data_IF_843913303823
#
_entry.id   IF_843913303823
#
_cell.length_a   1.000
_cell.length_b   1.000
_cell.length_c   1.000
_cell.angle_alpha   90.00
_cell.angle_beta   90.00
_cell.angle_gamma   90.00
#
_symmetry.space_group_name_H-M   'P 1'
#
loop_
_entity.id
_entity.type
_entity.pdbx_description
1 polymer ?
#
# COMPACT_ATOMS: atom_id res chain seq x y z
N UNK A 1 -24.56 22.29 -10.22
CA UNK A 1 -23.14 23.08 -11.23
C UNK A 1 -24.01 22.30 -12.16
N UNK A 2 -23.23 23.30 -12.87
CA UNK A 2 -24.29 23.36 -14.45
C UNK A 2 -22.67 22.54 -15.46
N UNK A 3 -23.58 21.49 -16.47
CA UNK A 3 -22.14 20.45 -17.03
C UNK A 3 -21.79 21.54 -18.19
N UNK A 4 -22.52 22.88 -18.92
CA UNK A 4 -21.50 23.59 -19.50
C UNK A 4 -20.00 24.04 -18.82
N UNK A 5 -20.01 24.72 -17.71
CA UNK A 5 -19.01 25.14 -16.70
C UNK A 5 -17.75 23.87 -17.33
N UNK A 6 -18.14 22.80 -16.41
CA UNK A 6 -16.88 21.20 -16.46
C UNK A 6 -16.50 21.63 -17.88
N UNK A 7 -17.47 21.59 -18.85
CA UNK A 7 -16.61 21.33 -20.08
C UNK A 7 -15.90 22.75 -20.60
N UNK A 8 -16.57 23.70 -20.28
CA UNK A 8 -15.76 24.53 -20.65
C UNK A 8 -14.29 24.78 -19.49
N UNK A 9 -14.25 24.20 -18.88
CA UNK A 9 -12.63 23.74 -17.73
C UNK A 9 -11.92 23.17 -18.11
N UNK A 10 -12.52 22.49 -18.97
CA UNK A 10 -11.48 21.54 -19.92
C UNK A 10 -11.06 21.75 -21.01
N UNK A 11 -11.33 23.13 -21.61
CA UNK A 11 -10.71 23.08 -23.19
C UNK A 11 -9.85 24.44 -22.46
N UNK A 12 -10.37 25.25 -21.56
CA UNK A 12 -9.93 26.66 -20.80
C UNK A 12 -8.78 26.59 -19.97
N UNK A 13 -8.89 25.59 -19.33
CA UNK A 13 -7.59 25.40 -17.99
C UNK A 13 -8.12 26.11 -16.78
N UNK A 14 -7.26 26.10 -15.37
CA UNK A 14 -7.91 26.49 -14.61
C UNK A 14 -7.67 27.93 -14.74
N UNK A 15 -8.44 29.30 -14.60
CA UNK A 15 -8.41 30.71 -14.28
C UNK A 15 -7.00 30.91 -13.53
N UNK A 16 -6.45 32.01 -13.54
CA UNK A 16 -5.10 32.60 -12.70
C UNK A 16 -5.81 32.54 -11.19
N UNK A 17 -4.90 31.90 -10.33
CA UNK A 17 -5.49 31.94 -8.76
C UNK A 17 -5.55 33.03 -8.07
N UNK A 18 -6.78 33.33 -7.99
CA UNK A 18 -7.29 34.47 -7.13
C UNK A 18 -7.16 34.98 -5.59
N UNK A 19 -6.47 35.23 -5.02
CA UNK A 19 -6.42 35.43 -3.57
C UNK A 19 -7.72 35.77 -2.96
N UNK A 20 -8.39 35.54 -2.42
CA UNK A 20 -9.08 35.46 -1.62
C UNK A 20 -9.44 35.71 -0.02
N UNK A 21 -9.72 36.89 0.28
CA UNK A 21 -9.56 37.38 2.38
C UNK A 21 -9.96 35.97 2.29
N UNK A 22 -10.05 35.18 3.65
CA UNK A 22 -10.73 34.72 4.18
C UNK A 22 -11.86 35.37 4.72
N UNK A 23 -13.25 34.76 4.35
CA UNK A 23 -14.61 35.35 4.66
C UNK A 23 -14.54 35.80 6.28
N UNK A 24 -15.39 36.54 6.38
CA UNK A 24 -15.06 37.04 7.86
C UNK A 24 -15.85 35.88 9.18
N UNK A 25 -16.41 35.20 8.90
CA UNK A 25 -16.73 34.28 9.51
C UNK A 25 -16.10 32.76 9.57
N UNK A 26 -14.70 32.63 9.20
CA UNK A 26 -13.79 32.15 9.02
C UNK A 26 -13.13 32.00 10.59
N UNK A 27 -13.11 33.66 10.82
CA UNK A 27 -12.53 34.52 12.02
C UNK A 27 -13.63 33.95 13.32
N UNK A 28 -14.59 33.71 13.41
CA UNK A 28 -15.69 34.02 14.22
C UNK A 28 -14.80 32.15 15.26
N UNK A 29 -15.38 32.10 16.30
CA UNK A 29 -15.03 31.62 17.41
C UNK A 29 -16.25 29.98 16.83
N UNK A 30 -15.52 28.91 17.04
CA UNK A 30 -16.54 27.76 17.05
C UNK A 30 -17.36 26.88 17.30
N UNK A 31 -18.36 28.03 16.75
CA UNK A 31 -19.96 27.25 17.24
C UNK A 31 -20.40 25.85 17.28
N UNK A 32 -20.82 25.05 17.78
CA UNK A 32 -21.10 23.44 17.53
C UNK A 32 -22.20 23.65 17.36
N UNK A 33 -22.57 23.24 16.45
CA UNK A 33 -24.11 23.15 15.40
C UNK A 33 -24.80 21.56 16.31
N UNK A 34 -25.69 22.04 16.17
CA UNK A 34 -26.80 20.83 16.35
C UNK A 34 -26.81 19.94 15.04
N UNK A 35 -27.11 18.81 15.17
CA UNK A 35 -26.84 17.26 13.68
C UNK A 35 -28.44 17.91 13.20
N UNK A 36 -29.50 18.51 13.91
CA UNK A 36 -30.78 18.87 13.11
C UNK A 36 -30.25 20.40 12.50
N UNK A 37 -29.36 20.94 12.23
CA UNK A 37 -29.41 22.41 11.64
C UNK A 37 -28.66 22.09 9.89
N UNK A 38 -28.17 21.08 10.20
CA UNK A 38 -27.80 20.77 8.65
C UNK A 38 -28.65 20.48 7.91
N UNK A 39 -30.04 19.95 8.14
CA UNK A 39 -30.86 19.01 7.59
C UNK A 39 -31.77 21.00 7.09
N UNK A 40 -31.56 21.85 8.03
CA UNK A 40 -32.53 22.82 7.67
C UNK A 40 -31.87 23.79 6.91
N UNK A 41 -30.54 24.30 6.83
CA UNK A 41 -29.87 25.20 5.98
C UNK A 41 -29.65 24.09 4.63
N UNK A 42 -28.81 22.85 4.53
CA UNK A 42 -29.76 22.06 3.29
C UNK A 42 -29.98 20.93 3.05
N UNK A 43 -31.38 21.60 3.13
CA UNK A 43 -32.50 20.75 3.05
C UNK A 43 -32.81 19.76 1.22
N UNK A 44 -31.56 20.36 0.99
CA UNK A 44 -31.52 18.92 -0.19
C UNK A 44 -30.72 17.97 0.04
N UNK A 45 -29.81 17.60 1.41
CA UNK A 45 -28.94 16.84 1.87
C UNK A 45 -29.52 15.03 1.58
N UNK A 46 -28.58 14.30 1.15
CA UNK A 46 -29.18 13.17 1.05
C UNK A 46 -29.76 12.25 2.95
N UNK A 47 -30.95 11.82 2.74
CA UNK A 47 -31.85 11.56 3.75
C UNK A 47 -31.78 10.01 3.73
N UNK A 48 -31.66 9.42 3.05
CA UNK A 48 -31.63 7.74 2.94
C UNK A 48 -30.66 7.30 3.96
N UNK A 49 -30.94 5.23 4.00
CA UNK A 49 -29.94 4.93 4.51
C UNK A 49 -28.66 4.78 4.10
N UNK A 50 -27.81 5.05 4.40
CA UNK A 50 -26.23 5.35 4.41
C UNK A 50 -25.08 3.93 5.48
N UNK A 51 -23.86 3.64 4.78
CA UNK A 51 -23.15 2.69 5.42
C UNK A 51 -22.60 1.68 4.82
N UNK A 52 -22.03 0.56 5.13
CA UNK A 52 -21.58 -0.79 4.69
C UNK A 52 -22.51 -1.55 4.37
N UNK A 53 -22.79 -2.07 3.07
CA UNK A 53 -23.74 -2.90 2.43
C UNK A 53 -23.75 -4.44 3.49
N UNK A 54 -25.25 -4.93 3.23
CA UNK A 54 -25.47 -6.14 4.41
C UNK A 54 -24.41 -6.91 3.90
N UNK A 55 -24.10 -7.51 2.66
CA UNK A 55 -23.15 -8.29 2.46
C UNK A 55 -21.95 -7.81 2.76
N UNK A 56 -21.53 -6.67 2.70
CA UNK A 56 -20.03 -6.28 3.76
C UNK A 56 -19.71 -6.21 4.97
N UNK A 57 -20.92 -6.16 5.93
CA UNK A 57 -20.96 -6.40 7.13
C UNK A 57 -21.07 -8.23 7.51
N UNK A 58 -21.62 -8.79 6.65
CA UNK A 58 -21.39 -10.58 6.96
C UNK A 58 -20.05 -10.68 6.79
N UNK A 59 -19.44 -10.56 5.77
CA UNK A 59 -18.05 -10.82 5.41
C UNK A 59 -16.62 -10.23 6.50
N UNK A 60 -17.61 -9.51 6.96
CA UNK A 60 -16.87 -8.39 7.93
C UNK A 60 -16.97 -9.00 9.51
N UNK A 61 -17.75 -10.19 9.57
CA UNK A 61 -17.95 -10.82 11.14
C UNK A 61 -16.61 -11.43 11.15
N UNK A 62 -15.45 -11.96 10.68
CA UNK A 62 -13.96 -12.20 11.37
C UNK A 62 -12.92 -11.47 9.79
N UNK A 63 -11.97 -11.37 11.03
CA UNK A 63 -10.85 -10.58 10.02
C UNK A 63 -10.66 -11.07 9.30
N UNK A 64 -10.44 -12.67 9.28
CA UNK A 64 -10.06 -13.36 7.63
C UNK A 64 -11.09 -12.56 6.42
N UNK A 65 -12.35 -12.78 7.09
CA UNK A 65 -13.50 -12.90 5.82
C UNK A 65 -13.38 -11.20 5.03
N UNK A 66 -12.88 -10.32 6.08
CA UNK A 66 -12.79 -8.93 5.99
C UNK A 66 -11.78 -8.94 4.81
N UNK A 67 -10.73 -9.84 5.23
CA UNK A 67 -9.12 -9.49 4.54
C UNK A 67 -9.77 -10.09 2.81
N UNK A 68 -10.29 -11.29 3.43
CA UNK A 68 -10.27 -11.79 1.62
C UNK A 68 -11.46 -11.64 1.25
N UNK A 69 -12.23 -10.36 1.02
CA UNK A 69 -13.26 -10.03 0.75
C UNK A 69 -12.45 -8.80 -0.24
N UNK A 70 -11.78 -8.42 0.76
CA UNK A 70 -11.23 -6.95 -0.16
C UNK A 70 -10.06 -7.07 -0.65
N UNK A 71 -9.19 -8.38 -0.15
CA UNK A 71 -8.26 -9.03 -0.88
C UNK A 71 -8.67 -10.35 -1.84
N UNK A 72 -9.28 -9.87 -2.86
CA UNK A 72 -9.63 -10.96 -3.46
C UNK A 72 -8.23 -12.23 -4.05
N UNK A 73 -8.51 -13.73 -3.98
CA UNK A 73 -7.89 -15.02 -4.03
C UNK A 73 -7.05 -14.47 -5.71
N UNK A 74 -7.77 -14.10 -6.32
CA UNK A 74 -7.35 -13.72 -7.73
C UNK A 74 -6.53 -12.58 -7.87
N UNK A 75 -6.19 -11.63 -6.94
CA UNK A 75 -5.42 -10.29 -7.00
C UNK A 75 -4.13 -10.90 -5.81
N UNK A 76 -4.34 -12.13 -5.25
CA UNK A 76 -2.93 -12.59 -4.97
C UNK A 76 -2.42 -13.62 -5.75
N UNK A 77 -3.19 -13.95 -6.55
CA UNK A 77 -2.39 -15.19 -7.97
C UNK A 77 -1.97 -14.55 -9.01
N UNK A 78 -2.34 -13.18 -9.54
CA UNK A 78 -1.74 -12.21 -9.76
C UNK A 78 -0.65 -11.42 -9.46
N UNK A 79 -0.54 -11.27 -8.13
CA UNK A 79 0.77 -10.92 -8.15
C UNK A 79 1.68 -11.50 -7.63
N UNK A 80 1.68 -13.24 -7.37
CA UNK A 80 2.52 -14.16 -7.40
C UNK A 80 3.35 -14.23 -8.45
N UNK A 81 2.33 -14.18 -10.03
CA UNK A 81 2.38 -14.33 -11.01
C UNK A 81 3.57 -13.21 -11.47
N UNK A 82 3.18 -12.21 -11.13
CA UNK A 82 3.83 -11.29 -11.02
C UNK A 82 5.68 -10.80 -10.56
N UNK A 83 5.37 -10.94 -9.47
CA UNK A 83 6.56 -11.79 -8.85
C UNK A 83 7.55 -12.49 -9.59
N UNK A 84 7.46 -13.83 -9.56
CA UNK A 84 7.59 -14.78 -10.35
C UNK A 84 7.97 -14.40 -11.84
N UNK A 85 7.66 -13.57 -12.25
CA UNK A 85 8.04 -12.84 -13.50
C UNK A 85 9.56 -12.16 -13.99
N UNK A 86 9.46 -11.38 -12.46
CA UNK A 86 10.25 -10.28 -12.12
C UNK A 86 11.34 -10.94 -11.79
N UNK A 87 11.42 -12.35 -11.17
CA UNK A 87 12.38 -12.86 -10.43
C UNK A 87 12.97 -13.56 -11.74
N UNK A 88 12.59 -13.95 -12.74
CA UNK A 88 13.11 -14.61 -14.17
C UNK A 88 14.01 -13.28 -14.84
N UNK A 89 13.08 -11.83 -15.36
CA UNK A 89 13.57 -11.30 -15.63
C UNK A 89 14.93 -10.42 -15.29
N UNK A 90 15.21 -10.99 -13.67
CA UNK A 90 16.18 -10.37 -13.23
C UNK A 90 17.09 -11.55 -12.67
N UNK A 91 17.31 -12.77 -13.13
CA UNK A 91 17.83 -13.81 -12.90
C UNK A 91 19.36 -14.05 -13.02
N UNK A 92 19.21 -13.27 -14.46
CA UNK A 92 20.48 -13.35 -14.89
C UNK A 92 21.82 -11.81 -14.57
N UNK A 93 21.13 -11.05 -14.06
CA UNK A 93 21.62 -9.63 -13.18
C UNK A 93 21.38 -10.14 -11.62
N UNK A 94 20.60 -11.19 -11.16
CA UNK A 94 20.98 -11.40 -10.07
C UNK A 94 22.49 -12.43 -9.47
N UNK A 95 22.97 -13.32 -10.72
CA UNK A 95 23.83 -14.27 -10.53
C UNK A 95 24.72 -13.25 -11.40
N UNK A 96 24.80 -12.52 -11.97
CA UNK A 96 26.40 -11.98 -12.53
C UNK A 96 26.50 -10.60 -10.45
N UNK A 97 25.57 -10.20 -10.26
CA UNK A 97 25.57 -9.03 -9.04
C UNK A 97 26.31 -10.18 -7.73
N UNK A 98 25.77 -11.67 -7.66
CA UNK A 98 25.74 -12.46 -7.16
C UNK A 98 27.80 -13.00 -7.00
N UNK A 99 27.72 -13.29 -8.32
CA UNK A 99 29.35 -13.92 -8.59
C UNK A 99 30.28 -12.52 -8.31
N UNK A 100 29.77 -11.50 -8.60
CA UNK A 100 31.03 -10.05 -8.15
C UNK A 100 31.16 -9.87 -7.18
N UNK A 101 29.89 -9.80 -5.90
CA UNK A 101 30.72 -10.28 -4.74
C UNK A 101 31.38 -11.37 -4.14
N UNK A 102 31.36 -12.37 -4.69
CA UNK A 102 31.88 -13.57 -4.44
C UNK A 102 33.53 -13.54 -5.12
N UNK A 103 33.50 -12.03 -6.04
CA UNK A 103 34.84 -12.16 -6.27
C UNK A 103 35.55 -11.57 -5.40
N UNK A 104 34.96 -10.09 -4.86
CA UNK A 104 35.47 -9.28 -3.76
C UNK A 104 35.67 -9.97 -2.87
N UNK A 105 34.66 -10.80 -1.99
CA UNK A 105 35.41 -11.87 -1.25
C UNK A 105 36.43 -12.61 -1.11
N UNK A 106 37.01 -13.22 -2.54
CA UNK A 106 38.12 -13.60 -2.76
C UNK A 106 39.32 -12.97 -2.87
N UNK A 107 39.25 -11.68 -3.31
CA UNK A 107 40.16 -10.61 -2.85
C UNK A 107 40.51 -10.26 -1.63
N UNK A 108 39.49 -10.55 -0.20
CA UNK A 108 39.57 -9.42 0.74
C UNK A 108 39.71 -10.79 1.57
N UNK A 109 39.47 -12.24 0.97
CA UNK A 109 39.52 -13.45 2.41
C UNK A 109 40.63 -14.35 1.48
N UNK A 110 41.97 -14.60 1.43
CA UNK A 110 42.57 -15.79 0.60
C UNK A 110 42.21 -17.05 1.02
N UNK A 111 41.57 -17.92 0.09
CA UNK A 111 41.01 -19.10 0.37
C UNK A 111 39.04 -19.33 0.26
N UNK A 112 38.99 -18.31 0.35
CA UNK A 112 37.41 -18.20 -0.39
C UNK A 112 37.26 -18.79 -1.65
N UNK A 113 36.69 -20.24 -2.35
CA UNK A 113 36.18 -20.63 -3.16
C UNK A 113 34.87 -19.80 -4.22
N UNK A 114 34.93 -18.86 -4.71
CA UNK A 114 33.78 -18.35 -5.67
C UNK A 114 33.37 -19.02 -6.62
N UNK A 115 32.07 -19.71 -6.63
CA UNK A 115 31.01 -20.67 -7.77
C UNK A 115 31.13 -19.41 -9.35
N UNK A 116 31.09 -20.66 -9.77
CA UNK A 116 30.69 -20.32 -10.96
C UNK A 116 29.52 -19.43 -11.53
N UNK A 117 29.54 -18.55 -12.43
CA UNK A 117 27.94 -18.17 -12.93
C UNK A 117 27.36 -18.99 -13.32
N UNK A 118 27.03 -19.93 -13.72
CA UNK A 118 26.80 -21.44 -14.22
C UNK A 118 26.09 -21.75 -13.03
N UNK A 119 26.99 -22.34 -12.12
CA UNK A 119 26.42 -22.83 -10.85
C UNK A 119 25.48 -21.82 -9.89
N UNK A 120 25.85 -20.37 -10.00
CA UNK A 120 24.63 -19.76 -9.23
C UNK A 120 23.49 -19.51 -10.22
N UNK A 121 23.46 -19.50 -11.30
CA UNK A 121 22.09 -19.95 -12.06
C UNK A 121 21.49 -21.05 -11.75
N UNK A 122 22.17 -21.52 -11.38
CA UNK A 122 21.16 -23.28 -10.91
C UNK A 122 20.64 -23.23 -10.09
N UNK A 123 21.80 -23.09 -9.19
CA UNK A 123 20.88 -22.60 -7.64
C UNK A 123 20.09 -21.94 -7.56
N UNK A 124 20.23 -20.55 -8.47
CA UNK A 124 18.62 -19.52 -8.30
C UNK A 124 17.42 -20.19 -8.78
N UNK A 125 17.51 -21.06 -10.14
CA UNK A 125 16.68 -22.18 -10.64
C UNK A 125 16.03 -22.92 -10.02
N UNK A 126 16.74 -23.58 -9.00
CA UNK A 126 16.19 -24.11 -7.88
C UNK A 126 15.10 -23.56 -7.30
N UNK A 127 15.17 -22.51 -6.61
CA UNK A 127 14.31 -21.70 -6.18
C UNK A 127 12.97 -21.65 -6.22
N UNK A 128 11.81 -22.12 -5.14
CA UNK A 128 10.38 -22.71 -5.79
C UNK A 128 9.69 -21.22 -6.22
N UNK A 129 8.77 -21.36 -6.73
CA UNK A 129 7.84 -20.21 -7.05
C UNK A 129 7.32 -19.55 -6.09
N UNK A 130 7.35 -18.64 -5.92
CA UNK A 130 6.25 -17.60 -5.15
C UNK A 130 4.94 -17.97 -5.03
N UNK A 131 4.01 -18.59 -4.26
CA UNK A 131 2.48 -18.65 -4.04
C UNK A 131 1.61 -17.70 -3.43
N UNK A 132 0.45 -17.64 -4.61
CA UNK A 132 -0.43 -15.95 -3.32
C UNK A 132 -0.99 -16.79 -1.96
N UNK A 133 -0.73 -18.05 -1.46
CA UNK A 133 -0.93 -18.63 -0.03
C UNK A 133 0.21 -18.03 0.47
N UNK A 134 1.86 -18.42 0.12
CA UNK A 134 2.86 -17.25 0.64
C UNK A 134 2.88 -16.01 0.90
N UNK A 135 1.90 -15.31 -0.22
CA UNK A 135 1.58 -13.87 -0.26
C UNK A 135 0.46 -13.86 0.99
N UNK A 136 -0.02 -14.54 0.96
CA UNK A 136 -0.96 -14.38 2.33
C UNK A 136 -0.30 -14.38 3.77
N UNK A 137 0.56 -15.29 3.53
CA UNK A 137 1.57 -15.24 5.11
C UNK A 137 2.05 -14.34 5.64
N UNK A 138 2.66 -13.95 4.32
CA UNK A 138 3.85 -12.75 4.21
C UNK A 138 2.77 -11.42 4.98
N UNK A 139 1.73 -11.21 4.54
CA UNK A 139 0.66 -9.61 4.31
C UNK A 139 0.83 -10.49 6.65
N UNK A 140 0.08 -11.47 6.41
CA UNK A 140 -0.34 -11.63 7.85
C UNK A 140 0.32 -11.07 9.07
N UNK A 141 2.09 -11.91 8.53
CA UNK A 141 3.33 -11.50 9.34
C UNK A 141 3.59 -9.89 9.21
N UNK A 142 3.21 -9.56 8.29
CA UNK A 142 3.55 -7.48 8.06
C UNK A 142 2.35 -7.01 8.95
N UNK A 143 1.07 -7.79 8.89
CA UNK A 143 0.22 -6.75 10.15
C UNK A 143 0.18 -7.80 11.34
N UNK A 144 0.87 -8.52 11.85
CA UNK A 144 1.28 -9.19 12.96
C UNK A 144 2.19 -8.20 13.67
N UNK A 145 3.21 -8.40 13.09
CA UNK A 145 4.38 -6.47 13.38
C UNK A 145 4.04 -5.00 13.41
N UNK A 146 2.86 -5.08 12.37
CA UNK A 146 2.00 -3.44 13.02
C UNK A 146 1.51 -2.80 13.60
N UNK A 147 0.51 -4.32 14.49
CA UNK A 147 -0.29 -4.72 15.73
C UNK A 147 0.76 -5.19 16.71
N UNK A 148 1.57 -5.31 16.60
CA UNK A 148 2.75 -5.76 18.02
C UNK A 148 3.60 -5.43 17.51
N UNK A 149 4.25 -4.08 17.26
CA UNK A 149 5.29 -3.36 17.09
C UNK A 149 7.00 -3.44 18.22
N UNK A 150 7.52 -4.30 17.17
CA UNK A 150 9.15 -4.65 17.51
C UNK A 150 9.67 -3.70 17.28
N UNK A 151 10.90 -2.69 17.75
CA UNK A 151 10.74 -1.41 17.48
C UNK A 151 12.05 -2.41 17.48
N UNK A 152 12.97 -3.66 16.77
CA UNK A 152 14.36 -4.12 16.88
C UNK A 152 14.01 -4.29 15.29
N UNK A 153 15.07 -4.74 14.79
CA UNK A 153 15.69 -5.10 13.31
C UNK A 153 14.23 -6.16 13.29
N UNK A 154 13.59 -6.24 11.94
CA UNK A 154 13.11 -7.20 11.07
C UNK A 154 13.52 -8.88 11.59
N UNK A 155 14.90 -9.19 11.19
CA UNK A 155 15.30 -10.32 11.64
C UNK A 155 14.78 -10.93 12.79
N UNK A 156 14.45 -10.03 13.63
CA UNK A 156 14.68 -10.79 15.29
C UNK A 156 13.03 -11.36 15.09
N UNK A 157 12.26 -11.38 14.46
CA UNK A 157 11.26 -12.33 14.53
C UNK A 157 11.81 -13.65 14.38
N UNK A 158 12.65 -14.14 13.93
CA UNK A 158 12.98 -15.61 14.07
C UNK A 158 14.01 -15.71 14.88
N UNK A 159 14.06 -15.34 15.50
CA UNK A 159 15.34 -15.41 16.93
C UNK A 159 14.33 -16.50 17.86
N UNK A 160 14.96 -17.24 17.94
CA UNK A 160 14.23 -18.94 19.07
C UNK A 160 14.54 -18.28 20.14
N UNK A 161 15.72 -17.61 20.72
CA UNK A 161 15.69 -17.14 21.96
C UNK A 161 14.90 -16.52 22.78
N UNK A 162 14.28 -16.48 23.96
CA UNK A 162 13.10 -15.68 24.45
C UNK A 162 14.81 -14.25 25.41
N UNK A 163 14.59 -13.14 25.01
CA UNK A 163 15.01 -11.94 25.76
C UNK A 163 13.80 -11.09 27.00
N UNK A 164 14.41 -11.83 28.45
CA UNK A 164 13.22 -10.93 28.80
C UNK A 164 11.20 -11.57 29.21
N UNK A 165 10.94 -10.82 29.28
CA UNK A 165 9.65 -11.45 29.67
C UNK A 165 7.85 -11.32 28.68
N UNK A 166 8.74 -10.84 27.42
CA UNK A 166 7.35 -11.11 26.02
C UNK A 166 7.63 -12.07 25.30
N UNK A 167 7.21 -12.94 24.85
CA UNK A 167 7.38 -14.09 23.97
C UNK A 167 7.30 -13.41 22.59
N UNK A 168 7.91 -13.33 22.20
CA UNK A 168 8.69 -13.22 20.68
C UNK A 168 7.37 -13.70 19.90
N UNK A 169 6.75 -12.90 18.78
CA UNK A 169 6.08 -13.61 17.85
C UNK A 169 6.80 -14.74 16.86
N UNK A 170 7.04 -15.95 16.81
CA UNK A 170 8.03 -16.73 16.20
C UNK A 170 7.52 -16.42 14.63
N UNK A 171 8.00 -16.18 13.93
CA UNK A 171 7.83 -15.87 12.24
C UNK A 171 8.18 -17.49 11.86
N UNK A 172 9.51 -17.75 12.43
CA UNK A 172 10.12 -19.17 11.93
C UNK A 172 8.49 -20.53 11.93
N UNK A 173 7.98 -20.17 12.66
CA UNK A 173 6.56 -20.97 12.52
C UNK A 173 5.78 -21.02 11.47
N UNK A 174 5.65 -20.38 10.77
CA UNK A 174 4.55 -19.90 9.28
C UNK A 174 5.30 -20.04 8.18
N UNK A 175 6.37 -19.29 8.24
CA UNK A 175 7.69 -18.96 7.05
C UNK A 175 9.30 -18.87 7.25
N UNK A 176 9.69 -19.60 6.31
CA UNK A 176 11.47 -19.19 7.27
C UNK A 176 11.86 -17.73 6.32
N UNK A 177 12.94 -16.90 7.86
CA UNK A 177 13.70 -15.97 7.17
C UNK A 177 13.73 -15.92 5.82
N UNK A 178 14.71 -16.75 5.54
CA UNK A 178 15.07 -16.66 3.94
C UNK A 178 14.25 -16.69 2.76
N UNK A 179 12.88 -17.26 2.97
CA UNK A 179 12.07 -17.02 2.05
C UNK A 179 11.03 -15.70 2.43
N UNK A 180 10.99 -15.33 3.66
CA UNK A 180 10.53 -13.96 3.52
C UNK A 180 11.34 -12.59 2.70
N UNK A 181 12.42 -13.28 2.83
CA UNK A 181 13.37 -11.94 2.49
C UNK A 181 13.19 -12.27 0.77
N UNK A 182 13.24 -13.67 0.48
CA UNK A 182 12.92 -14.19 -1.05
C UNK A 182 11.65 -12.71 -1.54
N UNK A 183 10.57 -13.41 -0.63
CA UNK A 183 9.33 -13.03 -1.41
C UNK A 183 9.33 -11.00 -1.20
N UNK A 184 10.26 -10.57 -0.03
CA UNK A 184 10.09 -9.05 0.11
C UNK A 184 10.50 -8.41 -1.62
N UNK A 185 11.97 -9.36 -1.90
CA UNK A 185 12.75 -8.90 -2.97
C UNK A 185 12.13 -8.92 -3.92
N UNK A 186 11.55 -9.73 -4.32
CA UNK A 186 10.17 -9.91 -5.46
C UNK A 186 9.30 -9.41 -5.67
N UNK A 187 8.85 -9.13 -4.67
CA UNK A 187 7.38 -8.54 -4.50
C UNK A 187 7.00 -7.74 -5.69
N UNK A 188 6.15 -8.13 -6.54
CA UNK A 188 6.23 -6.81 -8.10
C UNK A 188 4.44 -7.32 -8.20
N UNK A 189 3.98 -6.30 -8.91
CA UNK A 189 2.81 -5.78 -9.03
C UNK A 189 2.29 -5.62 -10.86
N UNK A 190 2.92 -5.04 -11.26
CA UNK A 190 2.98 -4.67 -12.97
C UNK A 190 4.55 -5.48 -13.51
N UNK A 191 4.21 -4.89 -14.73
CA UNK A 191 5.27 -5.52 -15.86
C UNK A 191 5.79 -4.16 -15.77
N UNK A 192 7.56 -4.19 -15.56
CA UNK A 192 8.34 -3.10 -15.84
C UNK A 192 8.47 -1.71 -17.56
N UNK A 193 8.10 -3.27 -18.61
CA UNK A 193 8.08 -2.81 -19.81
C UNK A 193 6.59 -2.45 -20.33
N UNK A 194 5.53 -2.09 -19.75
CA UNK A 194 4.26 -1.76 -19.90
C UNK A 194 4.56 -0.19 -20.60
N UNK A 195 3.77 0.16 -21.23
CA UNK A 195 3.74 1.53 -22.05
C UNK A 195 3.38 2.79 -20.91
N UNK A 196 2.54 2.10 -20.03
CA UNK A 196 1.75 2.83 -18.77
C UNK A 196 2.76 3.39 -17.47
N UNK A 197 4.00 2.33 -17.51
CA UNK A 197 4.68 2.56 -16.88
C UNK A 197 5.71 4.22 -16.82
N UNK A 198 5.90 4.41 -17.80
CA UNK A 198 6.84 5.20 -18.52
C UNK A 198 5.61 6.96 -17.89
N UNK A 199 4.11 6.85 -18.02
CA UNK A 199 3.35 7.91 -18.41
C UNK A 199 2.83 7.83 -16.55
N UNK A 200 2.38 6.31 -15.88
CA UNK A 200 1.43 7.34 -14.94
C UNK A 200 2.73 6.19 -13.94
N UNK A 201 3.04 7.36 -12.81
CA UNK A 201 3.92 7.33 -11.76
C UNK A 201 3.58 6.12 -10.83
N UNK A 202 2.08 6.14 -10.70
CA UNK A 202 1.44 5.10 -9.43
C UNK A 202 1.13 3.65 -10.70
N UNK A 203 1.73 3.35 -11.58
CA UNK A 203 1.35 2.14 -12.60
C UNK A 203 1.67 1.13 -11.48
N UNK A 204 2.98 0.74 -11.24
CA UNK A 204 3.76 0.25 -10.00
C UNK A 204 2.63 -1.00 -8.60
N UNK A 205 1.54 0.17 -8.95
CA UNK A 205 0.87 -0.06 -7.65
C UNK A 205 -0.97 -0.42 -7.94
N UNK A 206 -0.99 0.12 -9.74
CA UNK A 206 -2.58 0.17 -10.05
C UNK A 206 -3.31 -1.36 -9.62
N UNK A 207 -2.24 -2.24 -10.27
CA UNK A 207 -3.07 -3.84 -9.78
C UNK A 207 -3.81 -4.21 -8.55
N UNK A 208 -3.19 -3.32 -7.52
CA UNK A 208 -3.78 -3.39 -5.85
C UNK A 208 -4.31 -2.40 -5.59
N UNK A 209 -4.12 -0.76 -5.93
CA UNK A 209 -5.22 0.12 -5.85
C UNK A 209 -6.28 -0.07 -6.87
N UNK A 210 -6.40 -0.26 -7.69
CA UNK A 210 -7.92 0.23 -8.69
C UNK A 210 -8.71 -1.31 -8.03
N UNK A 211 -8.61 -2.25 -7.89
CA UNK A 211 -9.05 -3.32 -7.18
C UNK A 211 -10.01 -3.19 -5.99
N UNK A 212 -8.75 -2.59 -4.86
CA UNK A 212 -9.49 -2.27 -3.58
C UNK A 212 -9.86 -0.87 -3.33
N UNK A 213 -10.00 -0.17 -4.44
CA UNK A 213 -10.42 1.49 -4.62
C UNK A 213 -12.09 0.63 -5.14
N UNK A 214 -12.60 0.02 -5.84
CA UNK A 214 -13.20 -0.58 -6.79
C UNK A 214 -14.16 -1.42 -5.44
N UNK A 215 -13.91 -1.97 -4.76
CA UNK A 215 -14.46 -2.70 -3.92
C UNK A 215 -15.05 -1.97 -2.92
N UNK A 216 -14.13 -0.55 -2.12
CA UNK A 216 -14.59 -0.01 -1.09
C UNK A 216 -15.71 0.77 -1.79
N UNK A 217 -15.87 1.59 -2.23
CA UNK A 217 -16.99 1.82 -3.25
C UNK A 217 -18.18 1.66 -3.49
N UNK A 218 -18.01 0.48 -3.90
CA UNK A 218 -19.06 -0.69 -4.28
C UNK A 218 -19.76 -0.98 -2.96
N UNK A 219 -19.37 -1.30 -1.76
CA UNK A 219 -19.62 -2.01 -0.66
C UNK A 219 -20.22 -1.03 0.40
N UNK A 220 -19.80 0.35 -0.06
CA UNK A 220 -20.73 1.80 0.62
C UNK A 220 -21.39 2.26 0.03
N UNK A 221 -22.33 2.77 0.95
CA UNK A 221 -23.34 3.72 0.60
C UNK A 221 -23.26 5.39 1.27
N UNK A 222 -22.73 6.28 0.44
CA UNK A 222 -22.13 7.43 0.81
C UNK A 222 -23.09 8.32 1.77
N UNK A 223 -22.61 8.89 3.56
CA UNK A 223 -23.53 9.68 4.17
C UNK A 223 -23.58 10.96 3.63
N UNK A 224 -24.17 11.77 3.75
CA UNK A 224 -24.71 13.34 3.03
C UNK A 224 -23.30 13.99 3.76
N UNK A 225 -22.10 13.78 4.91
CA UNK A 225 -21.38 14.23 5.15
C UNK A 225 -20.43 13.50 5.13
N UNK A 226 -19.28 13.78 4.43
CA UNK A 226 -17.68 13.26 4.58
C UNK A 226 -16.87 13.80 4.66
N UNK A 227 -15.77 13.37 5.31
CA UNK A 227 -14.49 14.25 5.87
C UNK A 227 -13.66 14.15 4.28
N UNK A 228 -12.85 14.76 3.34
CA UNK A 228 -11.81 15.15 2.39
C UNK A 228 -10.86 15.81 3.13
N UNK A 229 -9.33 14.72 3.31
CA UNK A 229 -8.40 15.00 3.71
C UNK A 229 -7.45 14.65 3.07
N UNK A 230 -5.92 14.82 3.66
CA UNK A 230 -4.75 14.51 3.24
C UNK A 230 -4.07 13.54 4.07
N UNK A 231 -3.68 12.33 3.54
CA UNK A 231 -3.07 11.48 4.15
C UNK A 231 -1.64 11.28 3.33
N UNK A 232 -0.66 10.77 4.42
CA UNK A 232 0.89 10.57 3.93
C UNK A 232 1.48 9.10 4.18
N UNK A 233 1.64 8.60 3.07
CA UNK A 233 2.05 7.35 3.13
C UNK A 233 3.94 7.41 2.87
N UNK A 234 4.86 7.22 4.62
CA UNK A 234 5.78 7.94 4.49
C UNK A 234 7.12 6.96 3.99
N UNK A 235 7.85 7.54 3.57
CA UNK A 235 8.66 7.19 2.42
C UNK A 235 10.08 8.76 2.03
N UNK A 236 11.27 7.93 2.41
CA UNK A 236 12.63 9.09 1.92
C UNK A 236 13.22 8.50 0.54
N UNK A 237 12.54 7.13 0.29
CA UNK A 237 13.27 6.57 -1.00
C UNK A 237 13.23 7.24 -2.22
N UNK A 238 14.44 7.29 -3.10
CA UNK A 238 14.53 8.38 -3.83
C UNK A 238 13.94 7.20 -4.93
N UNK A 239 13.88 5.89 -5.28
CA UNK A 239 12.90 5.58 -6.34
C UNK A 239 11.26 5.52 -5.98
N UNK A 240 11.08 6.33 -4.99
CA UNK A 240 9.45 6.73 -5.44
C UNK A 240 9.41 8.15 -5.94
N UNK A 241 9.01 8.19 -6.97
CA UNK A 241 8.36 8.88 -8.23
C UNK A 241 7.26 9.87 -7.72
N UNK A 242 6.70 9.33 -7.19
CA UNK A 242 5.21 10.46 -6.11
C UNK A 242 5.76 10.74 -4.68
N UNK A 243 6.73 11.12 -4.19
CA UNK A 243 7.69 11.23 -3.34
C UNK A 243 7.43 12.80 -2.98
N UNK A 244 7.03 13.36 -1.99
CA UNK A 244 6.46 14.78 -1.95
C UNK A 244 7.01 15.20 -0.48
N UNK A 245 7.64 16.47 -0.21
CA UNK A 245 7.84 16.60 1.00
C UNK A 245 6.49 17.97 1.52
N UNK A 246 5.95 17.55 2.30
CA UNK A 246 5.23 18.94 3.63
C UNK A 246 5.79 18.78 4.58
N UNK A 247 5.95 20.05 4.98
CA UNK A 247 7.26 20.58 5.95
C UNK A 247 5.86 20.21 7.72
N UNK A 248 4.49 20.19 7.62
CA UNK A 248 3.62 20.67 8.82
C UNK A 248 3.26 19.19 8.87
N UNK A 249 3.60 18.52 7.98
CA UNK A 249 3.38 17.01 8.33
C UNK A 249 4.43 16.33 9.56
N UNK A 250 3.99 15.24 10.39
CA UNK A 250 5.09 14.53 11.59
C UNK A 250 6.07 13.45 10.52
N UNK A 251 5.59 12.97 9.35
CA UNK A 251 6.26 12.16 8.34
C UNK A 251 6.52 13.36 7.23
N UNK A 252 7.66 14.20 7.25
CA UNK A 252 7.53 15.05 6.26
C UNK A 252 7.96 14.61 4.79
N UNK A 253 8.61 13.37 4.46
CA UNK A 253 8.52 12.68 3.08
C UNK A 253 7.84 11.60 2.95
N UNK A 254 6.85 11.40 1.58
CA UNK A 254 6.44 10.39 1.11
C UNK A 254 5.58 10.71 0.17
N UNK A 255 4.56 9.69 -0.31
CA UNK A 255 3.50 9.54 -1.00
C UNK A 255 2.09 10.34 -0.62
N UNK A 256 1.87 11.70 -0.89
CA UNK A 256 0.37 12.18 -0.44
C UNK A 256 -0.55 11.61 -1.20
N UNK A 257 -1.38 11.37 -0.21
CA UNK A 257 -2.78 10.66 -0.46
C UNK A 257 -4.33 11.37 -0.27
N UNK A 258 -4.90 11.77 -1.36
CA UNK A 258 -6.23 12.40 -0.82
C UNK A 258 -7.70 11.16 -0.09
N UNK A 259 -7.72 11.27 0.54
CA UNK A 259 -8.88 10.23 1.11
C UNK A 259 -10.04 10.79 1.32
N UNK A 260 -11.09 10.43 1.02
CA UNK A 260 -12.46 10.84 1.76
C UNK A 260 -13.06 9.51 2.49
N UNK A 261 -13.27 10.08 3.35
CA UNK A 261 -14.34 9.13 4.72
C UNK A 261 -15.40 9.45 4.85
N UNK A 262 -16.05 8.60 5.25
CA UNK A 262 -17.01 9.14 6.27
C UNK A 262 -17.12 9.49 7.35
N UNK A 263 -17.56 10.41 8.07
CA UNK A 263 -17.42 11.36 9.22
C UNK A 263 -17.39 10.33 9.96
N UNK A 264 -18.86 9.39 10.45
CA UNK A 264 -18.65 8.83 11.39
C UNK A 264 -18.32 7.61 11.65
N UNK A 265 -18.14 6.77 10.76
CA UNK A 265 -17.17 5.41 10.53
C UNK A 265 -15.80 4.96 10.24
N UNK A 266 -15.70 6.71 9.92
CA UNK A 266 -13.87 6.62 9.79
C UNK A 266 -14.20 5.63 8.10
N UNK A 267 -14.78 5.24 7.68
CA UNK A 267 -14.72 4.09 6.29
C UNK A 267 -13.94 5.09 5.07
N UNK A 268 -12.92 4.42 4.34
CA UNK A 268 -12.81 5.55 3.19
C UNK A 268 -13.09 4.73 2.19
N UNK A 269 -14.47 5.75 1.03
CA UNK A 269 -14.52 5.32 0.12
C UNK A 269 -13.87 5.94 -1.05
N UNK A 270 -12.68 6.64 -0.95
CA UNK A 270 -11.33 6.41 -1.45
C UNK A 270 -11.31 8.27 -1.82
#
# INVERSE_FOLDING_TARGET
MDAKVLKAMSTDGWSAPVTHEPYDYLQQPYVTRDDGDLQHEYPGLYSGEYGSTSRTLNVAATASGAFFYFGQPRVWEDIAEASNQYFQEKLDERAQGQYEKQVERERERPGYKKKTIEVILNELQTLSDITARELCVFVGLMITRAVAPNKEKLENHWTTTDEGGIPRVCFGKFMTRDRFMHLSRNLHFSSNDAPEASTDRAWKLRPVIDPLQARFKSEYVAPPVMAFDEAMLPSRSSFNRMRVYMKDKPHKWGTKLFTLCCYMSAYCIW
#
